data_IF_991255117098
#
_entry.id   IF_991255117098
#
_cell.length_a   1.000
_cell.length_b   1.000
_cell.length_c   1.000
_cell.angle_alpha   90.00
_cell.angle_beta   90.00
_cell.angle_gamma   90.00
#
_symmetry.space_group_name_H-M   'P 1'
#
loop_
_entity.id
_entity.type
_entity.pdbx_description
1 polymer ?
#
# COMPACT_ATOMS: atom_id res chain seq x y z
N UNK A 1 11.49 25.57 4.03
CA UNK A 1 11.86 24.12 4.55
C UNK A 1 13.27 23.65 4.28
N UNK A 2 13.94 23.57 5.78
CA UNK A 2 15.04 22.78 6.09
C UNK A 2 15.04 21.64 5.59
N UNK A 3 16.41 21.41 4.39
CA UNK A 3 16.50 19.86 4.24
C UNK A 3 17.35 19.17 5.33
N UNK A 4 16.99 17.98 4.84
CA UNK A 4 17.32 16.63 5.80
C UNK A 4 19.34 16.94 5.57
N UNK A 5 20.03 17.19 6.08
CA UNK A 5 21.92 17.12 5.46
C UNK A 5 21.74 15.86 5.99
N UNK A 6 23.07 15.53 5.19
CA UNK A 6 23.87 14.35 4.56
C UNK A 6 24.37 13.64 6.05
N UNK A 7 24.65 14.23 6.80
CA UNK A 7 24.68 13.34 8.33
C UNK A 7 23.74 12.57 8.55
N UNK A 8 22.74 13.85 8.70
CA UNK A 8 21.40 13.52 9.29
C UNK A 8 20.78 12.45 8.54
N UNK A 9 20.97 11.98 7.15
CA UNK A 9 20.61 11.36 6.46
C UNK A 9 20.62 9.47 6.26
N UNK A 10 22.13 9.72 7.13
CA UNK A 10 22.73 8.44 7.19
C UNK A 10 22.82 7.54 8.83
N UNK A 11 21.86 8.93 9.72
CA UNK A 11 20.91 8.22 10.85
C UNK A 11 20.22 7.45 10.48
N UNK A 12 19.29 7.63 9.42
CA UNK A 12 17.82 6.82 9.31
C UNK A 12 18.25 5.57 9.27
N UNK A 13 16.81 4.93 10.01
CA UNK A 13 16.74 3.75 9.92
C UNK A 13 17.13 3.39 8.72
N UNK A 14 18.08 2.05 7.90
CA UNK A 14 17.87 1.12 7.32
C UNK A 14 16.72 0.35 7.02
N UNK A 15 16.35 0.40 5.78
CA UNK A 15 15.12 -0.85 5.12
C UNK A 15 15.43 -2.00 5.69
N UNK A 16 14.83 -2.65 6.13
CA UNK A 16 15.19 -4.47 5.84
C UNK A 16 15.01 -4.78 4.94
N UNK A 17 15.81 -6.07 3.87
CA UNK A 17 15.76 -6.48 3.33
C UNK A 17 15.50 -7.87 3.00
N UNK A 18 15.18 -8.75 2.24
CA UNK A 18 15.53 -10.32 1.76
C UNK A 18 14.22 -11.09 2.46
N UNK A 19 14.26 -12.20 2.17
CA UNK A 19 13.10 -13.15 2.36
C UNK A 19 12.22 -12.94 4.24
N UNK A 20 12.77 -12.71 4.90
CA UNK A 20 12.52 -12.76 6.17
C UNK A 20 11.54 -11.22 6.61
N UNK A 21 11.47 -10.55 5.55
CA UNK A 21 10.63 -9.72 5.34
C UNK A 21 9.48 -10.37 4.90
N UNK A 22 8.08 -10.38 5.84
CA UNK A 22 6.83 -11.19 5.52
C UNK A 22 5.62 -9.74 5.05
N UNK A 23 6.21 -8.99 5.95
CA UNK A 23 4.89 -8.04 6.26
C UNK A 23 5.83 -6.68 5.89
N UNK A 24 4.41 -5.76 5.33
CA UNK A 24 4.82 -4.04 5.34
C UNK A 24 3.66 -3.60 5.83
N UNK A 25 3.81 -2.67 6.24
CA UNK A 25 2.88 -1.12 6.89
C UNK A 25 3.13 0.03 5.96
N UNK A 26 2.11 0.70 5.34
CA UNK A 26 2.18 2.07 4.65
C UNK A 26 0.89 2.91 5.53
N UNK A 27 1.54 4.08 5.80
CA UNK A 27 0.51 5.27 6.18
C UNK A 27 0.19 5.94 5.19
N UNK A 28 -0.66 6.30 4.53
CA UNK A 28 -0.79 7.57 3.47
C UNK A 28 -2.40 8.57 3.48
N UNK A 29 -2.15 9.92 3.15
CA UNK A 29 -3.16 10.58 2.96
C UNK A 29 -3.70 10.64 1.45
N UNK A 30 -5.38 10.50 1.73
CA UNK A 30 -5.38 10.48 0.04
C UNK A 30 -5.57 11.93 -0.37
N UNK A 31 -5.73 12.23 -1.49
CA UNK A 31 -4.92 13.20 -2.14
C UNK A 31 -6.20 13.45 -3.37
N UNK A 32 -6.63 14.87 -3.36
CA UNK A 32 -7.68 15.43 -4.36
C UNK A 32 -7.70 14.48 -6.13
N UNK A 33 -6.43 14.58 -6.11
CA UNK A 33 -5.78 13.69 -7.68
C UNK A 33 -6.55 12.64 -8.24
N UNK A 34 -6.32 11.89 -6.93
CA UNK A 34 -7.02 10.36 -7.24
C UNK A 34 -8.70 10.19 -6.92
N UNK A 35 -9.39 11.71 -7.06
CA UNK A 35 -10.85 11.73 -7.14
C UNK A 35 -11.64 11.40 -8.64
N UNK A 36 -12.28 10.74 -8.73
CA UNK A 36 -13.15 10.12 -9.68
C UNK A 36 -14.72 10.44 -9.49
N UNK A 37 -15.47 10.45 -8.64
CA UNK A 37 -16.63 10.61 -7.91
C UNK A 37 -17.25 11.47 -7.46
N UNK A 38 -18.79 12.10 -7.73
CA UNK A 38 -19.04 13.10 -6.88
C UNK A 38 -19.28 13.18 -5.29
N UNK A 39 -18.93 14.03 -4.33
CA UNK A 39 -18.81 13.85 -3.32
C UNK A 39 -17.58 13.37 -2.98
N UNK A 40 -16.65 13.84 -3.34
CA UNK A 40 -14.91 13.68 -3.38
C UNK A 40 -14.62 12.60 -2.60
N UNK A 41 -15.47 11.14 -3.28
CA UNK A 41 -14.76 9.77 -3.43
C UNK A 41 -13.93 9.31 -3.95
N UNK A 42 -13.46 8.59 -3.57
CA UNK A 42 -12.27 8.28 -4.79
C UNK A 42 -12.48 6.85 -5.28
N UNK A 43 -12.04 6.74 -6.31
CA UNK A 43 -12.66 5.56 -7.33
C UNK A 43 -11.26 4.00 -6.70
N UNK A 44 -12.35 3.07 -6.17
CA UNK A 44 -12.49 1.56 -6.23
C UNK A 44 -10.81 1.13 -6.58
N UNK A 45 -10.67 1.36 -7.96
CA UNK A 45 -9.65 0.71 -8.98
C UNK A 45 -8.56 1.42 -8.26
N UNK A 46 -8.64 3.28 -7.80
CA UNK A 46 -7.50 3.82 -7.51
C UNK A 46 -6.91 3.23 -6.20
N UNK A 47 -8.00 3.41 -5.14
CA UNK A 47 -7.45 2.30 -4.04
C UNK A 47 -6.73 1.34 -3.95
N UNK A 48 -7.02 0.62 -4.99
CA UNK A 48 -6.40 -1.40 -5.44
C UNK A 48 -5.29 -0.81 -5.71
N UNK A 49 -4.90 -0.04 -6.76
CA UNK A 49 -3.87 0.24 -7.57
C UNK A 49 -2.62 0.43 -6.53
N UNK A 50 -3.10 1.24 -5.18
CA UNK A 50 -2.17 1.79 -4.14
C UNK A 50 -2.02 0.51 -3.43
N UNK A 51 -2.81 -0.46 -3.06
CA UNK A 51 -2.52 -1.34 -2.43
C UNK A 51 -1.67 -2.51 -3.47
N UNK A 52 -1.74 -2.56 -4.55
CA UNK A 52 -1.07 -2.94 -5.43
C UNK A 52 0.33 -2.70 -5.76
N UNK A 53 0.27 -1.76 -5.29
CA UNK A 53 1.88 -0.75 -5.54
C UNK A 53 2.54 -0.98 -4.23
N UNK A 54 2.20 -1.44 -3.12
CA UNK A 54 2.47 -1.90 -1.60
C UNK A 54 3.14 -3.18 -1.65
N UNK A 55 2.06 -4.14 -2.25
CA UNK A 55 2.72 -5.50 -2.47
C UNK A 55 3.91 -5.66 -3.30
N UNK A 56 3.89 -4.08 -4.61
CA UNK A 56 5.44 -4.36 -5.29
C UNK A 56 6.67 -4.47 -4.48
N UNK A 57 6.47 -3.38 -3.61
CA UNK A 57 7.09 -2.88 -2.58
C UNK A 57 7.94 -3.80 -1.93
N UNK A 58 6.99 -4.69 -1.04
CA UNK A 58 7.41 -5.84 -0.41
C UNK A 58 7.80 -6.99 -1.57
N UNK A 59 7.37 -7.11 -2.42
CA UNK A 59 7.96 -8.00 -3.37
C UNK A 59 9.47 -7.79 -3.74
N UNK A 60 9.80 -6.15 -4.00
CA UNK A 60 11.10 -5.80 -4.24
C UNK A 60 11.93 -5.93 -3.22
N UNK A 61 11.74 -5.50 -2.05
CA UNK A 61 12.31 -5.84 -0.74
C UNK A 61 12.83 -7.55 -0.84
N UNK A 62 12.27 -8.54 -1.32
CA UNK A 62 12.23 -9.89 -0.78
C UNK A 62 12.90 -10.35 -1.97
N UNK A 63 12.81 -9.68 -3.11
CA UNK A 63 12.96 -10.21 -4.33
C UNK A 63 14.14 -9.53 -4.94
N UNK A 64 15.12 -8.69 -4.84
CA UNK A 64 16.95 -8.46 -4.78
C UNK A 64 16.02 -6.96 -5.27
N UNK A 65 14.84 -6.72 -5.61
CA UNK A 65 14.76 -5.39 -6.25
C UNK A 65 13.96 -6.07 -8.01
N UNK A 66 13.43 -7.23 -7.66
CA UNK A 66 12.58 -7.95 -8.36
C UNK A 66 11.19 -7.82 -8.15
N UNK A 67 10.39 -6.98 -8.67
CA UNK A 67 8.82 -7.05 -8.14
C UNK A 67 8.40 -7.59 -8.89
N UNK A 68 8.98 -8.26 -9.98
CA UNK A 68 7.76 -9.21 -10.76
C UNK A 68 6.90 -8.32 -11.98
N UNK A 69 5.94 -9.53 -12.50
CA UNK A 69 4.76 -9.22 -13.32
C UNK A 69 3.67 -9.11 -12.81
N UNK A 70 2.42 -8.40 -12.52
CA UNK A 70 1.53 -8.61 -11.97
C UNK A 70 0.76 -9.79 -13.16
N UNK A 71 -0.49 -10.65 -12.10
CA UNK A 71 -0.79 -11.37 -13.96
C UNK A 71 -2.33 -11.53 -12.89
N UNK A 72 -2.81 -11.18 -11.35
CA UNK A 72 -4.18 -11.44 -10.94
C UNK A 72 -4.39 -11.01 -9.88
N UNK A 73 -4.93 -10.04 -9.40
CA UNK A 73 -5.86 -9.96 -8.30
C UNK A 73 -7.46 -9.62 -8.13
N UNK A 74 -7.47 -10.22 -6.69
CA UNK A 74 -8.99 -10.58 -6.30
C UNK A 74 -8.66 -9.29 -5.29
N UNK A 75 -10.24 -8.31 -4.99
CA UNK A 75 -9.85 -7.70 -4.00
C UNK A 75 -11.98 -7.37 -3.90
N UNK A 76 -12.11 -6.70 -3.05
CA UNK A 76 -13.34 -6.55 -2.46
C UNK A 76 -13.27 -4.80 -1.49
N UNK A 77 -13.82 -4.27 -2.21
CA UNK A 77 -14.16 -2.69 -1.67
C UNK A 77 -15.34 -2.26 -0.79
N UNK A 78 -15.20 -2.68 0.43
CA UNK A 78 -16.12 -2.57 1.59
C UNK A 78 -16.34 -1.49 2.29
N UNK A 79 -15.95 -0.36 2.11
CA UNK A 79 -16.40 1.22 2.33
C UNK A 79 -15.61 2.23 1.38
N UNK A 80 -16.27 3.31 1.19
CA UNK A 80 -15.68 4.41 0.75
C UNK A 80 -14.51 4.94 1.76
N UNK A 81 -14.11 5.77 0.69
CA UNK A 81 -12.70 6.35 1.14
C UNK A 81 -12.88 7.71 0.65
N UNK A 82 -12.76 8.80 1.10
CA UNK A 82 -12.88 10.34 0.27
C UNK A 82 -11.40 11.10 -0.01
N UNK A 83 -11.46 11.99 -0.35
CA UNK A 83 -10.45 12.98 -0.13
C UNK A 83 -9.92 13.62 0.96
N UNK A 84 -8.53 13.43 1.83
CA UNK A 84 -8.44 13.90 2.90
C UNK A 84 -8.35 12.90 3.90
N UNK A 85 -8.88 11.69 3.52
CA UNK A 85 -9.36 10.75 4.41
C UNK A 85 -7.38 10.17 4.55
N UNK A 86 -6.78 9.58 5.93
CA UNK A 86 -6.18 9.06 6.15
C UNK A 86 -5.87 7.35 5.57
N UNK A 87 -5.47 6.82 5.11
CA UNK A 87 -5.47 4.94 5.18
C UNK A 87 -3.99 4.58 5.94
N UNK A 88 -4.05 3.58 6.44
CA UNK A 88 -2.96 2.14 6.88
C UNK A 88 -3.24 1.24 5.41
N UNK A 89 -2.23 0.67 4.69
CA UNK A 89 -2.48 -0.47 4.11
C UNK A 89 -1.13 -1.30 4.60
N UNK A 90 -1.78 -2.84 4.83
CA UNK A 90 -1.12 -3.49 5.50
C UNK A 90 -0.89 -4.64 4.01
N UNK A 91 0.30 -5.46 4.25
CA UNK A 91 0.32 -6.03 3.05
C UNK A 91 1.59 -7.28 3.49
N UNK A 92 1.34 -8.51 3.10
CA UNK A 92 2.25 -9.62 3.61
C UNK A 92 2.07 -10.86 2.53
N UNK A 93 3.08 -11.54 2.78
CA UNK A 93 3.41 -12.72 1.95
C UNK A 93 2.54 -13.78 2.06
N UNK A 94 1.60 -14.44 1.52
CA UNK A 94 1.02 -15.15 1.63
C UNK A 94 1.67 -16.83 0.92
N UNK A 95 1.78 -16.86 -0.08
CA UNK A 95 2.47 -18.00 -0.65
C UNK A 95 3.73 -17.40 -1.42
N UNK A 96 4.71 -18.47 -1.46
CA UNK A 96 5.90 -18.19 -2.61
C UNK A 96 6.05 -19.70 -3.56
N UNK A 97 6.11 -19.46 -4.32
CA UNK A 97 6.59 -20.57 -5.51
C UNK A 97 7.75 -20.36 -6.15
N UNK A 98 8.02 -21.02 -6.86
CA UNK A 98 9.70 -20.89 -7.65
C UNK A 98 9.32 -19.95 -8.36
N UNK A 99 8.47 -19.11 -8.97
CA UNK A 99 8.82 -18.17 -9.79
C UNK A 99 7.28 -17.25 -9.34
N UNK A 100 6.71 -17.86 -8.70
CA UNK A 100 5.07 -16.92 -8.01
C UNK A 100 5.16 -16.57 -7.07
N UNK A 101 4.87 -15.28 -6.93
CA UNK A 101 4.45 -15.03 -5.67
C UNK A 101 3.19 -14.42 -5.08
N UNK A 102 2.54 -14.50 -3.83
CA UNK A 102 1.24 -14.01 -3.84
C UNK A 102 1.02 -13.25 -2.48
N UNK A 103 0.88 -12.27 -2.77
CA UNK A 103 0.42 -11.10 -1.32
C UNK A 103 -1.10 -11.12 -1.15
N UNK A 104 -1.10 -10.88 0.16
CA UNK A 104 -2.42 -10.26 0.23
C UNK A 104 -2.33 -9.05 0.67
N UNK A 105 -3.61 -7.92 1.24
CA UNK A 105 -3.55 -6.75 0.71
C UNK A 105 -4.60 -6.19 2.13
N UNK A 106 -4.72 -5.83 3.12
CA UNK A 106 -5.47 -4.99 3.47
C UNK A 106 -5.47 -3.19 3.94
N UNK A 107 -6.57 -2.20 3.40
CA UNK A 107 -6.39 -0.88 3.74
C UNK A 107 -7.76 -0.76 5.10
N UNK A 108 -7.26 -0.03 5.61
CA UNK A 108 -8.32 0.86 6.77
C UNK A 108 -8.00 2.28 6.96
N UNK A 109 -9.24 2.62 6.86
CA UNK A 109 -9.18 4.42 6.78
C UNK A 109 -8.62 4.36 8.72
N UNK A 110 -8.05 5.21 8.88
CA UNK A 110 -7.50 5.67 10.28
C UNK A 110 -8.00 6.85 10.79
N UNK A 111 -7.76 7.94 9.59
CA UNK A 111 -9.10 9.08 9.89
C UNK A 111 -9.64 9.80 8.71
N UNK A 112 -10.68 10.01 9.28
CA UNK A 112 -11.65 11.26 8.39
C UNK A 112 -12.19 12.57 8.26
N UNK A 113 -11.63 13.47 7.21
CA UNK A 113 -11.63 14.76 7.09
C UNK A 113 -13.38 14.92 6.90
N UNK A 114 -13.77 15.95 8.04
CA UNK A 114 -14.68 16.56 8.05
C UNK A 114 -14.88 17.94 7.51
N UNK A 115 -15.91 18.03 6.74
CA UNK A 115 -15.61 19.67 5.97
C UNK A 115 -16.37 20.54 6.54
N UNK A 116 -17.10 20.52 7.36
CA UNK A 116 -17.93 21.05 8.27
C UNK A 116 -17.11 22.23 9.62
N UNK A 117 -16.01 20.84 10.27
CA UNK A 117 -15.68 21.67 11.30
C UNK A 117 -14.12 21.80 10.64
N UNK A 118 -14.24 21.54 9.19
CA UNK A 118 -12.65 21.59 8.80
C UNK A 118 -11.09 20.72 9.12
N UNK A 119 -11.71 19.94 10.00
CA UNK A 119 -11.21 18.82 10.83
C UNK A 119 -11.17 17.29 10.38
N UNK A 120 -9.64 16.95 10.95
CA UNK A 120 -9.38 15.24 10.66
C UNK A 120 -10.32 14.78 12.21
N UNK A 121 -11.26 13.92 11.76
CA UNK A 121 -11.85 12.87 13.26
C UNK A 121 -10.78 11.58 13.08
N UNK A 122 -9.96 11.17 14.28
CA UNK A 122 -9.04 9.97 14.33
C UNK A 122 -9.64 9.58 14.74
N UNK A 123 -9.69 7.58 14.29
CA UNK A 123 -10.75 6.64 15.16
C UNK A 123 -9.58 5.90 16.14
N UNK A 124 -9.95 5.23 16.86
CA UNK A 124 -10.05 4.54 18.00
C UNK A 124 -9.29 3.28 17.73
N UNK A 125 -10.55 2.74 16.56
CA UNK A 125 -10.21 1.44 15.74
C UNK A 125 -10.40 2.02 14.53
N UNK A 126 -9.26 1.71 13.87
CA UNK A 126 -9.28 1.74 12.44
C UNK A 126 -10.58 1.20 11.28
N UNK A 127 -10.73 1.14 10.80
CA UNK A 127 -12.00 0.83 9.63
C UNK A 127 -11.74 -0.14 8.62
N UNK A 128 -11.92 -1.26 8.06
CA UNK A 128 -11.26 -1.68 7.20
C UNK A 128 -12.21 -1.71 5.78
N UNK A 129 -11.83 -1.17 4.99
CA UNK A 129 -12.15 -0.39 3.86
C UNK A 129 -11.99 -1.08 2.41
N UNK A 130 -10.94 -1.84 2.28
CA UNK A 130 -10.78 -2.71 1.10
C UNK A 130 -9.83 -3.98 1.63
N UNK A 131 -10.22 -5.50 1.27
CA UNK A 131 -8.76 -6.57 1.03
C UNK A 131 -8.98 -7.32 0.36
N UNK A 132 -7.87 -7.54 -0.27
CA UNK A 132 -7.71 -8.94 -1.90
C UNK A 132 -6.19 -9.74 -1.90
N UNK A 133 -6.25 -9.92 -2.57
CA UNK A 133 -4.99 -10.45 -3.04
C UNK A 133 -4.10 -10.41 -4.57
N UNK A 134 -3.14 -10.13 -4.21
CA UNK A 134 -2.37 -10.42 -5.96
C UNK A 134 -1.36 -11.37 -6.23
N UNK A 135 -1.40 -11.49 -7.34
CA UNK A 135 0.02 -13.23 -8.00
C UNK A 135 1.04 -12.08 -8.65
N UNK A 136 1.64 -11.96 -8.59
CA UNK A 136 2.76 -11.47 -9.41
C UNK A 136 4.15 -13.21 -9.77
N UNK A 137 3.91 -12.94 -10.88
CA UNK A 137 5.30 -13.77 -11.83
C UNK A 137 6.57 -13.50 -11.72
N UNK A 138 7.64 -13.87 -10.98
CA UNK A 138 8.90 -13.39 -11.04
C UNK A 138 9.37 -14.11 -13.26
N UNK A 139 10.30 -12.78 -13.69
CA UNK A 139 10.42 -13.35 -14.88
C UNK A 139 12.21 -14.73 -14.55
N UNK A 140 11.76 -15.45 -15.42
CA UNK A 140 12.58 -16.68 -15.38
C UNK A 140 13.72 -16.47 -16.05
N UNK A 141 14.11 -15.39 -17.17
CA UNK A 141 15.24 -14.70 -18.01
C UNK A 141 16.24 -13.84 -16.64
N UNK A 142 15.93 -13.11 -15.95
CA UNK A 142 16.72 -12.53 -14.54
C UNK A 142 17.33 -14.08 -13.74
N UNK A 143 17.32 -15.32 -13.82
CA UNK A 143 18.14 -16.00 -13.51
C UNK A 143 19.73 -16.34 -13.96
N UNK A 144 19.42 -15.92 -15.10
CA UNK A 144 20.13 -16.25 -16.15
C UNK A 144 21.91 -15.25 -16.23
#
# INVERSE_FOLDING_TARGET
MARIEAEKRDSLTKVQKGKDVTELKFKLSIHGEDMHYPGEMISGCKLMEKCIDCCTELSNIRDKGDGGLFVHTEGNILKPVHMLDAVEIIVWLIKEGATSRVYGYEMYKTSEYNQETDRSEVFDVPVLTEKGDVVFVLPALKEA
#
